data_IF_356504132568
#
_entry.id   IF_356504132568
#
_cell.length_a   1.000
_cell.length_b   1.000
_cell.length_c   1.000
_cell.angle_alpha   90.00
_cell.angle_beta   90.00
_cell.angle_gamma   90.00
#
_symmetry.space_group_name_H-M   'P 1'
#
loop_
_entity.id
_entity.type
_entity.pdbx_description
1 polymer ?
#
# COMPACT_ATOMS: atom_id res chain seq x y z
N UNK A 1 -5.85 5.14 13.14
CA UNK A 1 -5.04 7.11 12.75
C UNK A 1 -4.24 6.41 11.97
N UNK A 2 -3.43 7.58 11.39
CA UNK A 2 -2.32 7.39 10.95
C UNK A 2 -1.43 8.49 10.45
N UNK A 3 0.12 8.40 10.98
CA UNK A 3 1.21 9.87 11.17
C UNK A 3 1.84 8.80 9.63
N UNK A 4 2.34 10.46 9.00
CA UNK A 4 3.57 10.22 7.57
C UNK A 4 4.21 11.05 8.02
N UNK A 5 5.82 10.30 8.06
CA UNK A 5 7.05 10.89 8.31
C UNK A 5 7.79 10.84 7.10
N UNK A 6 7.92 12.12 6.50
CA UNK A 6 8.84 12.44 5.06
C UNK A 6 10.30 12.74 5.37
N UNK A 7 11.00 12.66 5.00
CA UNK A 7 12.73 12.89 5.11
C UNK A 7 13.51 12.56 3.81
N UNK A 8 14.37 13.26 3.50
CA UNK A 8 15.58 12.85 2.54
C UNK A 8 16.16 11.54 3.17
N UNK A 9 16.40 11.00 2.03
CA UNK A 9 17.10 9.31 2.12
C UNK A 9 18.36 9.51 2.81
N UNK A 10 19.02 10.48 2.83
CA UNK A 10 20.59 11.03 3.16
C UNK A 10 20.34 11.15 4.73
N UNK A 11 19.28 11.51 5.53
CA UNK A 11 18.56 11.95 7.18
C UNK A 11 17.99 10.69 7.17
N UNK A 12 17.23 9.94 6.48
CA UNK A 12 17.25 8.73 7.22
C UNK A 12 18.24 8.08 7.21
N UNK A 13 19.29 7.45 6.34
CA UNK A 13 20.17 6.35 6.03
C UNK A 13 21.11 7.10 7.36
N UNK A 14 21.68 8.09 7.55
CA UNK A 14 22.14 8.34 8.78
C UNK A 14 21.54 8.02 10.26
N UNK A 15 20.09 8.33 10.16
CA UNK A 15 19.41 7.92 11.86
C UNK A 15 18.64 6.60 11.82
N UNK A 16 18.70 5.52 10.61
CA UNK A 16 18.06 4.40 10.63
C UNK A 16 18.05 3.36 11.71
N UNK A 17 20.14 3.78 12.05
CA UNK A 17 19.79 2.83 13.55
C UNK A 17 19.02 3.42 14.98
N UNK A 18 18.98 4.73 14.65
CA UNK A 18 18.27 5.26 16.50
C UNK A 18 16.56 4.71 15.84
N UNK A 19 16.13 5.14 14.94
CA UNK A 19 14.63 4.66 14.51
C UNK A 19 14.30 3.13 14.80
N UNK A 20 15.37 2.35 14.59
CA UNK A 20 15.29 0.99 14.83
C UNK A 20 15.25 0.55 15.99
N UNK A 21 16.10 1.29 16.94
CA UNK A 21 15.98 1.70 18.54
C UNK A 21 14.38 1.63 18.93
N UNK A 22 14.12 3.17 18.53
CA UNK A 22 12.47 3.57 18.87
C UNK A 22 11.39 2.19 18.78
N UNK A 23 11.79 1.42 17.52
CA UNK A 23 10.92 0.36 17.37
C UNK A 23 10.83 -1.28 18.40
N UNK A 24 12.27 -1.19 18.49
CA UNK A 24 12.74 -2.43 19.34
C UNK A 24 12.37 -2.10 20.75
N UNK A 25 12.22 -0.82 21.60
CA UNK A 25 11.97 -0.58 22.37
C UNK A 25 10.40 -0.70 22.81
N UNK A 26 9.42 -0.23 21.47
CA UNK A 26 7.86 -0.49 21.70
C UNK A 26 7.74 -1.77 21.15
N UNK A 27 8.45 -2.73 21.33
CA UNK A 27 8.27 -4.06 20.91
C UNK A 27 7.67 -4.64 18.89
N UNK A 28 7.96 -3.77 18.12
CA UNK A 28 7.71 -3.63 17.08
C UNK A 28 8.72 -4.44 16.58
N UNK A 29 8.49 -5.66 15.83
CA UNK A 29 9.25 -6.46 14.98
C UNK A 29 8.86 -6.87 13.79
N UNK A 30 9.93 -6.69 13.27
CA UNK A 30 9.90 -6.94 11.62
C UNK A 30 9.61 -7.95 11.28
N UNK A 31 8.55 -7.55 10.22
CA UNK A 31 7.40 -8.80 9.59
C UNK A 31 7.48 -8.01 7.78
N UNK A 32 8.04 -7.31 7.24
CA UNK A 32 8.23 -7.11 5.73
C UNK A 32 9.00 -7.77 5.07
N UNK A 33 9.24 -7.52 4.12
CA UNK A 33 10.22 -7.85 2.79
C UNK A 33 11.22 -6.42 2.78
N UNK A 34 12.08 -7.02 2.02
CA UNK A 34 13.00 -5.61 1.28
C UNK A 34 12.10 -4.84 0.49
N UNK A 35 11.71 -5.04 0.34
CA UNK A 35 10.47 -4.26 -1.01
C UNK A 35 9.89 -3.34 -0.41
N UNK A 36 9.14 -4.49 0.61
CA UNK A 36 8.03 -3.62 1.72
C UNK A 36 8.17 -3.60 2.62
N UNK A 37 9.41 -3.03 3.83
CA UNK A 37 9.67 -3.07 4.99
C UNK A 37 8.38 -2.48 5.84
N UNK A 38 8.17 -3.64 6.37
CA UNK A 38 7.13 -3.15 7.84
C UNK A 38 7.61 -3.98 9.00
N UNK A 39 7.23 -3.33 10.08
CA UNK A 39 7.41 -3.93 11.59
C UNK A 39 5.89 -3.44 12.25
N UNK A 40 5.46 -4.68 13.37
CA UNK A 40 4.38 -4.56 13.94
C UNK A 40 4.20 -5.00 15.13
N UNK A 41 3.65 -4.61 15.86
CA UNK A 41 2.82 -5.10 17.48
C UNK A 41 1.73 -5.70 17.34
N UNK A 42 1.20 -6.02 18.40
CA UNK A 42 -0.16 -6.75 18.31
C UNK A 42 -1.28 -4.96 18.11
N UNK A 43 -0.88 -3.96 18.01
CA UNK A 43 -1.91 -3.24 17.59
C UNK A 43 -1.62 -1.74 17.52
N UNK A 44 -0.20 -2.03 16.61
CA UNK A 44 0.37 -0.64 15.90
C UNK A 44 1.02 -1.14 14.73
N UNK A 45 1.61 -0.51 13.62
CA UNK A 45 2.24 -0.76 12.46
C UNK A 45 2.99 0.23 12.19
N UNK A 46 4.57 0.13 11.57
CA UNK A 46 5.05 1.04 10.97
C UNK A 46 5.76 0.50 9.12
N UNK A 47 5.29 1.40 8.85
CA UNK A 47 5.59 0.77 7.00
C UNK A 47 6.53 1.67 6.86
N UNK A 48 7.70 1.35 5.87
CA UNK A 48 9.26 1.95 5.17
C UNK A 48 8.28 1.89 3.53
N UNK A 49 8.39 3.68 3.20
CA UNK A 49 8.15 3.47 1.48
C UNK A 49 9.25 4.35 1.24
N UNK A 50 10.09 3.23 0.04
CA UNK A 50 11.64 4.26 -0.19
C UNK A 50 12.10 4.41 -1.49
N UNK A 51 11.72 5.82 -1.84
CA UNK A 51 12.15 6.00 -3.28
C UNK A 51 13.68 5.78 -3.54
N UNK A 52 14.39 5.28 -4.36
CA UNK A 52 15.46 4.71 -4.71
C UNK A 52 15.73 5.06 -6.46
N UNK A 53 17.13 5.68 -6.75
CA UNK A 53 17.49 5.79 -7.70
C UNK A 53 18.25 4.71 -8.09
N UNK A 54 17.86 3.41 -9.13
CA UNK A 54 18.42 2.46 -8.81
C UNK A 54 19.68 2.52 -10.16
N UNK A 55 19.84 3.43 -10.66
CA UNK A 55 21.01 3.78 -11.50
C UNK A 55 22.07 3.56 -10.40
N UNK A 56 21.86 4.67 -10.01
CA UNK A 56 23.04 5.27 -8.73
C UNK A 56 23.25 4.29 -7.36
N UNK A 57 22.35 3.55 -7.09
CA UNK A 57 21.64 2.79 -5.55
C UNK A 57 21.84 3.52 -4.53
N UNK A 58 21.20 4.80 -5.13
CA UNK A 58 21.16 5.84 -3.61
C UNK A 58 19.58 5.98 -2.98
N UNK A 59 19.44 6.30 -2.36
CA UNK A 59 18.08 6.40 -1.51
C UNK A 59 18.22 7.53 -1.67
N UNK A 60 16.80 8.60 -2.16
CA UNK A 60 16.30 9.93 -2.55
C UNK A 60 15.45 10.18 -1.31
N UNK A 61 14.56 9.63 -1.20
CA UNK A 61 13.47 9.48 -0.13
C UNK A 61 13.62 8.80 0.69
N UNK A 62 12.58 9.34 1.74
CA UNK A 62 12.08 8.13 2.99
C UNK A 62 10.71 8.28 3.46
N UNK A 63 9.91 8.03 2.94
CA UNK A 63 8.73 7.56 3.97
C UNK A 63 7.88 6.84 4.87
N UNK A 64 8.03 7.68 6.34
CA UNK A 64 7.79 6.23 7.42
C UNK A 64 6.27 6.39 7.56
N UNK A 65 5.29 5.22 7.81
CA UNK A 65 3.74 5.58 7.62
C UNK A 65 3.88 4.76 9.27
N UNK A 66 3.39 5.53 10.32
CA UNK A 66 2.88 4.45 11.37
C UNK A 66 1.00 4.78 11.43
N UNK A 67 0.91 3.35 11.75
CA UNK A 67 -0.64 3.12 11.77
C UNK A 67 -1.09 2.56 13.30
N UNK A 68 -2.10 3.55 13.88
CA UNK A 68 -3.25 2.44 15.34
C UNK A 68 -4.23 2.82 14.97
N UNK A 69 -5.15 1.83 16.46
CA UNK A 69 -6.03 2.17 16.28
C UNK A 69 -6.37 3.38 17.10
N UNK A 70 -5.52 3.76 18.25
CA UNK A 70 -5.39 4.93 19.54
C UNK A 70 -4.08 5.58 19.26
N UNK A 71 -4.06 6.92 20.05
CA UNK A 71 -2.55 6.95 20.08
C UNK A 71 -1.87 6.42 21.23
N UNK A 72 -0.84 6.50 20.91
CA UNK A 72 0.50 5.19 21.90
C UNK A 72 1.40 6.49 21.90
N UNK A 73 2.26 5.84 22.65
CA UNK A 73 3.64 6.26 23.13
C UNK A 73 4.41 6.61 22.16
N UNK A 74 4.65 5.34 21.19
CA UNK A 74 5.17 4.96 20.12
C UNK A 74 5.10 6.30 18.83
N UNK A 75 3.84 6.70 19.12
CA UNK A 75 3.68 7.73 18.21
C UNK A 75 4.50 9.31 18.60
N UNK A 76 4.61 9.22 20.16
CA UNK A 76 5.01 10.41 20.40
C UNK A 76 6.74 10.30 20.44
N UNK A 77 7.18 9.27 20.37
CA UNK A 77 8.87 8.81 20.46
C UNK A 77 9.03 9.47 19.07
N UNK A 78 7.77 8.99 18.05
CA UNK A 78 8.36 8.72 16.38
C UNK A 78 8.28 10.28 16.06
N UNK A 79 7.45 11.12 16.40
CA UNK A 79 7.38 12.63 16.82
C UNK A 79 8.35 13.11 17.19
N UNK A 80 8.87 12.93 18.02
CA UNK A 80 10.20 13.60 18.95
C UNK A 80 11.17 13.34 17.88
N UNK A 81 11.47 12.29 17.25
CA UNK A 81 12.75 11.39 16.66
C UNK A 81 12.44 12.17 15.47
N UNK A 82 11.19 12.38 14.58
CA UNK A 82 11.08 12.85 13.73
C UNK A 82 12.01 14.81 13.13
N UNK A 83 10.76 15.10 14.56
CA UNK A 83 11.87 16.55 14.69
C UNK A 83 12.79 16.82 15.29
N UNK A 84 13.91 16.10 15.59
CA UNK A 84 15.01 15.97 15.75
C UNK A 84 15.91 15.88 14.66
N UNK A 85 15.51 14.97 13.63
CA UNK A 85 16.09 14.70 12.49
C UNK A 85 16.02 15.40 11.16
N UNK A 86 15.04 16.66 11.86
CA UNK A 86 14.06 17.26 11.20
C UNK A 86 13.12 16.94 9.58
N UNK A 87 12.64 15.81 9.77
CA UNK A 87 11.78 14.91 9.25
C UNK A 87 10.38 15.73 9.32
N UNK A 88 9.18 15.87 8.50
CA UNK A 88 8.12 16.20 8.41
C UNK A 88 7.29 15.29 9.04
N UNK A 89 6.62 15.38 9.85
CA UNK A 89 5.46 14.80 10.48
C UNK A 89 4.14 15.70 9.86
N UNK A 90 2.99 14.36 9.50
CA UNK A 90 1.87 14.63 9.12
C UNK A 90 1.03 13.63 9.21
N UNK A 91 0.05 14.15 9.96
CA UNK A 91 -1.53 13.43 10.42
C UNK A 91 -1.57 12.72 8.80
N UNK A 92 -1.99 11.68 8.59
CA UNK A 92 -2.36 11.27 7.35
C UNK A 92 -3.40 10.76 7.63
N UNK A 93 -4.46 10.92 7.08
CA UNK A 93 -6.00 10.41 6.80
C UNK A 93 -5.87 9.08 5.92
N UNK A 94 -6.15 7.82 6.42
CA UNK A 94 -6.27 6.48 6.13
C UNK A 94 -7.12 7.19 5.24
N UNK A 95 -7.02 6.40 3.56
CA UNK A 95 -8.17 6.03 2.91
C UNK A 95 -9.50 5.55 3.23
N UNK A 96 -10.52 6.46 2.96
CA UNK A 96 -11.59 5.65 4.31
C UNK A 96 -12.11 3.92 3.03
N UNK A 97 -12.95 3.45 4.02
CA UNK A 97 -12.99 2.07 3.17
C UNK A 97 -13.84 2.14 1.75
N UNK A 98 -15.13 3.84 1.88
CA UNK A 98 -15.24 3.78 0.81
C UNK A 98 -14.71 4.71 -0.52
N UNK A 99 -13.13 4.88 0.24
CA UNK A 99 -12.47 5.60 -1.05
C UNK A 99 -11.62 4.21 -1.82
N UNK A 100 -11.08 3.79 -0.73
CA UNK A 100 -10.31 2.06 -1.44
C UNK A 100 -11.48 1.76 -2.26
N UNK A 101 -12.79 1.68 -1.74
CA UNK A 101 -13.85 0.56 -2.47
C UNK A 101 -13.73 1.67 -4.15
N UNK A 102 -13.93 2.69 -4.14
CA UNK A 102 -13.80 3.77 -5.37
C UNK A 102 -12.81 3.47 -6.11
N UNK A 103 -11.57 3.21 -5.60
CA UNK A 103 -10.34 3.28 -6.12
C UNK A 103 -9.68 1.63 -6.82
N UNK A 104 -10.35 1.10 -6.00
CA UNK A 104 -10.41 -0.23 -6.90
C UNK A 104 -11.93 -0.64 -8.12
N UNK A 105 -12.72 0.24 -7.59
CA UNK A 105 -13.84 0.12 -8.62
C UNK A 105 -13.24 1.02 -9.87
N UNK A 106 -12.83 2.01 -9.98
CA UNK A 106 -11.94 2.44 -11.11
C UNK A 106 -10.98 1.97 -11.60
N UNK A 107 -10.16 0.80 -11.12
CA UNK A 107 -9.07 0.27 -11.65
C UNK A 107 -9.91 -1.36 -11.93
N UNK A 108 -10.65 -1.51 -11.73
CA UNK A 108 -11.54 -2.79 -12.17
C UNK A 108 -11.95 -2.22 -13.63
N UNK A 109 -12.83 -0.93 -13.65
CA UNK A 109 -13.19 -0.49 -14.58
C UNK A 109 -12.37 -0.20 -16.03
N UNK A 110 -10.66 0.11 -15.82
CA UNK A 110 -10.06 -0.06 -16.88
C UNK A 110 -9.91 -1.40 -17.20
N UNK A 111 -9.31 -2.48 -16.38
CA UNK A 111 -9.29 -3.64 -16.62
C UNK A 111 -10.23 -4.11 -17.66
N UNK A 112 -11.67 -4.14 -17.23
CA UNK A 112 -12.72 -4.35 -17.85
C UNK A 112 -12.82 -3.99 -19.44
N UNK A 113 -12.23 -2.93 -19.63
CA UNK A 113 -12.11 -2.12 -20.91
C UNK A 113 -11.01 -3.33 -22.46
N UNK A 114 -10.00 -3.97 -20.75
CA UNK A 114 -9.37 -4.55 -21.99
C UNK A 114 -9.43 -6.45 -21.64
N UNK A 115 -10.02 -6.62 -20.75
CA UNK A 115 -10.44 -7.84 -20.64
C UNK A 115 -12.23 -8.47 -20.68
N UNK A 116 -13.01 -7.41 -20.94
CA UNK A 116 -14.09 -7.51 -20.86
C UNK A 116 -14.98 -8.20 -21.92
N UNK A 117 -15.36 -9.49 -22.39
CA UNK A 117 -15.83 -10.12 -23.97
C UNK A 117 -16.38 -8.98 -24.01
N UNK A 118 -16.60 -8.92 -25.28
CA UNK A 118 -17.93 -7.98 -25.87
C UNK A 118 -18.68 -8.69 -26.68
N UNK A 119 -19.66 -9.02 -26.31
CA UNK A 119 -20.53 -10.14 -26.30
C UNK A 119 -21.33 -9.73 -27.63
N UNK A 120 -21.51 -8.29 -28.58
CA UNK A 120 -22.16 -8.26 -29.61
C UNK A 120 -21.27 -8.37 -30.57
N UNK A 121 -19.88 -8.44 -30.60
CA UNK A 121 -19.08 -8.46 -31.78
C UNK A 121 -18.73 -10.16 -31.88
N UNK A 122 -18.55 -10.79 -30.50
CA UNK A 122 -18.72 -12.59 -30.42
C UNK A 122 -20.02 -13.04 -31.37
N UNK A 123 -21.07 -12.25 -31.04
CA UNK A 123 -22.72 -12.97 -31.64
C UNK A 123 -22.56 -12.21 -33.26
N UNK A 124 -21.58 -11.37 -33.56
CA UNK A 124 -21.58 -10.74 -34.80
C UNK A 124 -20.80 -11.49 -35.89
N UNK A 125 -19.87 -12.17 -35.11
CA UNK A 125 -18.92 -13.28 -35.31
C UNK A 125 -19.24 -14.27 -35.63
N UNK A 126 -20.81 -15.07 -34.83
CA UNK A 126 -21.25 -16.26 -35.36
C UNK A 126 -20.81 -17.27 -34.26
N UNK A 127 -20.28 -17.06 -33.29
CA UNK A 127 -19.65 -17.63 -31.83
C UNK A 127 -20.81 -18.29 -31.51
N UNK A 128 -21.16 -19.71 -31.35
CA UNK A 128 -22.34 -20.20 -30.56
C UNK A 128 -22.54 -19.31 -28.97
N UNK A 129 -24.00 -18.94 -28.29
CA UNK A 129 -23.96 -18.54 -27.41
C UNK A 129 -23.28 -19.41 -26.03
N UNK A 130 -23.28 -20.97 -26.17
CA UNK A 130 -22.85 -21.31 -25.03
C UNK A 130 -21.53 -20.97 -24.71
N UNK A 131 -21.05 -20.71 -26.11
CA UNK A 131 -19.36 -20.51 -25.49
C UNK A 131 -19.13 -18.99 -24.87
N UNK A 132 -19.90 -18.08 -25.48
CA UNK A 132 -19.60 -16.49 -24.96
C UNK A 132 -20.41 -16.69 -23.82
N UNK A 133 -21.37 -17.54 -23.43
CA UNK A 133 -21.70 -17.72 -21.93
C UNK A 133 -20.30 -17.54 -21.08
N UNK A 134 -19.97 -18.89 -20.90
CA UNK A 134 -17.97 -19.39 -20.54
C UNK A 134 -17.58 -18.65 -20.35
N UNK A 135 -17.19 -17.42 -21.79
CA UNK A 135 -16.28 -16.64 -21.11
C UNK A 135 -16.30 -15.42 -20.86
N UNK A 136 -18.04 -15.31 -21.03
CA UNK A 136 -18.51 -14.16 -19.54
C UNK A 136 -18.09 -14.65 -18.19
N UNK A 137 -18.80 -15.98 -18.38
CA UNK A 137 -18.58 -16.60 -16.85
C UNK A 137 -17.24 -16.42 -16.35
N UNK A 138 -16.35 -17.12 -17.29
CA UNK A 138 -15.03 -17.14 -16.81
C UNK A 138 -14.52 -15.60 -16.28
N UNK A 139 -14.42 -14.16 -17.57
CA UNK A 139 -14.04 -13.31 -16.88
C UNK A 139 -14.89 -12.63 -15.65
N UNK A 140 -16.19 -13.16 -15.19
CA UNK A 140 -16.98 -12.54 -13.76
C UNK A 140 -15.89 -13.20 -12.92
N UNK A 141 -15.26 -14.58 -13.22
CA UNK A 141 -14.51 -15.08 -12.08
C UNK A 141 -13.11 -14.49 -11.97
N UNK A 142 -12.83 -14.30 -12.85
CA UNK A 142 -11.21 -13.20 -13.00
C UNK A 142 -11.15 -11.72 -12.55
N UNK A 143 -12.45 -11.16 -12.71
CA UNK A 143 -12.83 -10.01 -12.55
C UNK A 143 -12.68 -9.85 -10.78
N UNK A 144 -13.42 -11.08 -9.94
CA UNK A 144 -13.80 -11.37 -8.87
C UNK A 144 -12.45 -11.42 -7.77
N UNK A 145 -11.51 -12.08 -8.65
CA UNK A 145 -10.55 -12.54 -8.47
C UNK A 145 -9.61 -11.24 -7.99
N UNK A 146 -9.37 -10.93 -9.48
CA UNK A 146 -8.57 -9.06 -9.69
C UNK A 146 -9.08 -8.43 -8.23
N UNK A 147 -10.56 -8.21 -8.00
CA UNK A 147 -11.13 -7.11 -6.97
C UNK A 147 -10.76 -7.37 -5.76
N UNK A 148 -10.38 -8.81 -5.37
CA UNK A 148 -9.91 -9.32 -4.47
C UNK A 148 -8.31 -8.86 -4.07
N UNK A 149 -7.26 -9.26 -5.28
CA UNK A 149 -6.01 -8.70 -5.26
C UNK A 149 -5.96 -7.43 -5.37
N UNK A 150 -6.77 -6.43 -5.34
CA UNK A 150 -6.92 -5.09 -5.22
C UNK A 150 -7.24 -4.22 -4.36
N UNK A 151 -8.29 -4.99 -3.56
CA UNK A 151 -8.56 -4.81 -2.05
C UNK A 151 -7.49 -4.76 -1.39
N UNK A 152 -6.62 -6.23 -1.07
CA UNK A 152 -5.34 -6.90 -0.48
C UNK A 152 -3.93 -5.43 -0.55
N UNK A 153 -4.17 -5.37 -1.94
CA UNK A 153 -3.25 -4.66 -2.07
C UNK A 153 -3.32 -2.69 -1.44
N UNK A 154 -4.74 -2.26 -1.60
CA UNK A 154 -4.79 -0.94 -1.32
C UNK A 154 -5.60 -0.83 0.33
N UNK A 155 -5.72 -2.22 1.02
CA UNK A 155 -5.78 -2.12 2.67
C UNK A 155 -4.35 -2.47 3.41
N UNK A 156 -3.33 -3.26 2.45
CA UNK A 156 -2.15 -3.70 2.91
C UNK A 156 -1.11 -2.69 2.71
#
# INVERSE_FOLDING_TARGET
>A
MRFRFDMPGETYSKNKESFKRILARHGLRWRGSLDRPFWASGSERVTALFDRDQEKDVLRGATLLWESAKKSTLLEDLKAWAWEVGAKAVEDRSPSAEEVTDEVEQALRYWDIVWKPNVDLLRAQGRPNAWIEADVKRWKRQRQERRRELMGQATD
#
